data_IF_897781313728
#
_entry.id   IF_897781313728
#
_cell.length_a   1.000
_cell.length_b   1.000
_cell.length_c   1.000
_cell.angle_alpha   90.00
_cell.angle_beta   90.00
_cell.angle_gamma   90.00
#
_symmetry.space_group_name_H-M   'P 1'
#
loop_
_entity.id
_entity.type
_entity.pdbx_description
1 polymer ?
#
# COMPACT_ATOMS: atom_id res chain seq x y z
N UNK A 1 -7.40 4.99 20.45
CA UNK A 1 -7.33 4.46 19.20
C UNK A 1 -6.67 4.71 18.34
N UNK A 2 -6.41 5.63 17.79
CA UNK A 2 -5.13 6.45 17.03
C UNK A 2 -4.15 6.06 16.25
N UNK A 3 -3.87 5.05 17.68
CA UNK A 3 -2.49 3.95 17.61
C UNK A 3 -2.18 3.25 16.44
N UNK A 4 -3.31 2.63 16.25
CA UNK A 4 -3.58 1.04 14.89
C UNK A 4 -4.79 1.61 13.83
N UNK A 5 -4.33 2.33 12.95
CA UNK A 5 -5.08 3.00 12.61
C UNK A 5 -5.52 1.81 11.24
N UNK A 6 -4.48 1.01 11.00
CA UNK A 6 -4.86 -0.56 9.83
C UNK A 6 -5.80 -1.75 10.41
N UNK A 7 -5.65 -1.71 11.79
CA UNK A 7 -5.93 -2.88 12.29
C UNK A 7 -7.51 -2.58 12.55
N UNK A 8 -7.83 -1.09 12.93
CA UNK A 8 -9.27 -0.65 13.03
C UNK A 8 -9.70 -0.98 11.23
N UNK A 9 -8.83 -0.73 10.83
CA UNK A 9 -9.31 -0.46 9.42
C UNK A 9 -9.87 -2.00 8.39
N UNK A 10 -9.08 -3.42 9.31
CA UNK A 10 -9.76 -4.44 8.87
C UNK A 10 -10.51 -4.85 10.05
N UNK A 11 -10.49 -4.37 11.35
CA UNK A 11 -12.09 -4.91 11.84
C UNK A 11 -13.27 -3.90 11.70
N UNK A 12 -12.79 -3.12 11.15
CA UNK A 12 -14.27 -1.99 10.23
C UNK A 12 -14.66 -2.43 9.39
N UNK A 13 -14.02 -3.41 8.25
CA UNK A 13 -14.32 -3.92 7.08
C UNK A 13 -14.54 -5.17 7.61
N UNK A 14 -14.43 -5.74 8.17
CA UNK A 14 -15.18 -7.33 8.85
C UNK A 14 -14.00 -7.79 7.26
N UNK A 15 -12.64 -7.95 7.80
CA UNK A 15 -11.99 -8.49 7.03
C UNK A 15 -11.45 -10.00 8.32
N UNK A 16 -11.85 -10.67 7.09
CA UNK A 16 -11.46 -12.43 7.66
C UNK A 16 -9.96 -12.34 8.35
N UNK A 17 -10.08 -13.21 9.16
CA UNK A 17 -8.19 -13.63 9.47
C UNK A 17 -7.55 -14.36 8.06
N UNK A 18 -8.29 -14.84 7.42
CA UNK A 18 -7.72 -15.36 5.78
C UNK A 18 -7.66 -14.49 4.87
N UNK A 19 -8.62 -13.76 5.34
CA UNK A 19 -8.14 -12.59 3.88
C UNK A 19 -6.98 -11.32 4.44
N UNK A 20 -6.64 -11.56 6.03
CA UNK A 20 -5.87 -10.68 6.49
C UNK A 20 -4.78 -11.42 6.39
N UNK A 21 -4.62 -12.73 6.38
CA UNK A 21 -2.96 -13.17 5.88
C UNK A 21 -3.07 -13.08 4.60
N UNK A 22 -4.13 -13.47 3.93
CA UNK A 22 -3.32 -13.32 2.19
C UNK A 22 -2.77 -12.01 1.92
N UNK A 23 -3.64 -10.37 2.56
CA UNK A 23 -3.23 -9.62 2.25
C UNK A 23 -1.49 -9.11 2.34
N UNK A 24 -1.29 -9.73 4.19
CA UNK A 24 -0.01 -9.87 4.41
C UNK A 24 1.09 -10.36 4.01
N UNK A 25 0.43 -11.39 3.37
CA UNK A 25 1.87 -12.59 2.56
C UNK A 25 1.39 -11.72 1.25
N UNK A 26 0.77 -11.24 0.69
CA UNK A 26 1.02 -10.33 -0.37
C UNK A 26 1.81 -8.99 -0.47
N UNK A 27 1.72 -8.56 0.70
CA UNK A 27 2.43 -7.16 1.07
C UNK A 27 3.95 -7.59 1.08
N UNK A 28 4.12 -8.78 1.85
CA UNK A 28 4.98 -9.20 2.13
C UNK A 28 6.18 -9.21 0.37
N UNK A 29 5.39 -9.99 -0.02
CA UNK A 29 5.87 -10.23 -1.81
C UNK A 29 6.35 -9.18 -2.16
N UNK A 30 5.43 -7.69 -2.18
CA UNK A 30 5.39 -7.16 -2.93
C UNK A 30 6.19 -5.86 -2.67
N UNK A 31 6.65 -5.75 -1.12
CA UNK A 31 7.73 -4.88 -0.63
C UNK A 31 9.18 -5.88 -0.77
N UNK A 32 9.07 -7.38 -0.88
CA UNK A 32 10.71 -8.02 -1.43
C UNK A 32 10.39 -7.43 -3.31
N UNK A 33 9.62 -7.76 -3.96
CA UNK A 33 10.07 -7.32 -5.00
C UNK A 33 10.19 -5.51 -5.51
N UNK A 34 9.73 -5.21 -4.61
CA UNK A 34 10.21 -3.41 -4.51
C UNK A 34 12.03 -3.66 -4.14
N UNK A 35 11.93 -4.33 -3.26
CA UNK A 35 13.49 -4.36 -2.58
C UNK A 35 14.34 -4.46 -3.75
N UNK A 36 13.95 -5.76 -4.44
CA UNK A 36 15.09 -6.16 -5.69
C UNK A 36 15.25 -5.64 -6.69
N UNK A 37 13.70 -4.98 -6.83
CA UNK A 37 14.05 -3.98 -8.39
C UNK A 37 14.65 -2.42 -7.46
N UNK A 38 14.84 -2.25 -6.34
CA UNK A 38 15.05 -0.85 -5.62
C UNK A 38 17.09 -0.78 -5.98
N UNK A 39 17.27 -1.90 -5.57
CA UNK A 39 18.68 -3.00 -5.92
C UNK A 39 19.04 -2.95 -7.40
N UNK A 40 18.48 -3.14 -7.90
CA UNK A 40 18.81 -3.32 -9.82
C UNK A 40 18.71 -1.92 -10.66
N UNK A 41 18.40 -0.80 -9.46
CA UNK A 41 18.24 0.48 -9.70
C UNK A 41 16.82 0.95 -10.45
N UNK A 42 15.84 0.32 -10.48
CA UNK A 42 14.56 0.70 -11.00
C UNK A 42 14.34 1.93 -10.26
N UNK A 43 13.55 2.93 -10.70
CA UNK A 43 12.89 4.15 -10.49
C UNK A 43 11.67 4.45 -10.26
N UNK A 44 11.23 3.42 -11.40
CA UNK A 44 9.78 3.86 -11.36
C UNK A 44 8.63 2.12 -10.49
N UNK A 45 8.12 2.18 -9.95
CA UNK A 45 7.59 1.43 -9.21
C UNK A 45 5.84 1.88 -9.75
N UNK A 46 5.66 2.46 -10.66
CA UNK A 46 3.76 2.70 -10.75
C UNK A 46 3.26 1.15 -11.13
N UNK A 47 3.81 0.07 -11.67
CA UNK A 47 3.47 -1.14 -12.03
C UNK A 47 2.72 -1.73 -10.21
N UNK A 48 3.82 -1.46 -9.16
CA UNK A 48 3.88 -2.70 -7.77
C UNK A 48 2.80 -1.48 -7.15
N UNK A 49 2.16 -0.58 -7.26
CA UNK A 49 0.72 0.29 -7.10
C UNK A 49 0.20 0.05 -7.75
N UNK A 50 -0.43 -0.43 -9.22
CA UNK A 50 -1.22 -0.55 -9.87
C UNK A 50 -1.79 -2.22 -9.20
N UNK A 51 -0.60 -2.95 -9.04
CA UNK A 51 -0.74 -4.31 -8.75
C UNK A 51 -1.22 -4.13 -7.12
N UNK A 52 -0.87 -3.68 -6.07
CA UNK A 52 -1.59 -3.21 -5.08
C UNK A 52 -2.94 -3.05 -4.94
N UNK A 53 -3.31 -2.17 -5.52
CA UNK A 53 -4.53 -1.55 -5.63
C UNK A 53 -5.27 -2.58 -6.31
N UNK A 54 -5.40 -2.80 -7.16
CA UNK A 54 -6.05 -4.46 -8.14
C UNK A 54 -6.04 -5.71 -7.24
N UNK A 55 -4.98 -6.14 -6.47
CA UNK A 55 -5.21 -7.26 -6.00
C UNK A 55 -5.22 -7.19 -4.77
N UNK A 56 -5.86 -5.91 -3.67
CA UNK A 56 -6.81 -5.20 -2.69
C UNK A 56 -7.39 -5.99 -2.29
N UNK A 57 -7.78 -6.56 -1.45
CA UNK A 57 -9.48 -6.56 -0.98
C UNK A 57 -10.44 -5.34 -1.02
N UNK A 58 -11.74 -5.72 -2.43
CA UNK A 58 -12.93 -4.90 -2.70
C UNK A 58 -13.24 -3.78 -1.44
N UNK A 59 -13.30 -4.47 0.32
CA UNK A 59 -13.87 -3.81 1.32
C UNK A 59 -12.51 -2.81 1.69
N UNK A 60 -11.45 -2.95 1.07
CA UNK A 60 -10.56 -1.92 1.40
C UNK A 60 -9.71 -0.69 0.21
N UNK A 61 -10.10 0.31 1.09
CA UNK A 61 -9.91 1.74 0.28
C UNK A 61 -8.50 1.55 -0.23
N UNK A 62 -7.61 1.58 -1.24
CA UNK A 62 -6.28 1.54 -1.60
C UNK A 62 -5.21 2.32 -0.75
N UNK A 63 -5.55 4.11 -1.00
CA UNK A 63 -4.97 5.16 -0.48
C UNK A 63 -5.36 5.42 0.85
N UNK A 64 -6.39 4.91 1.68
CA UNK A 64 -6.42 5.01 3.02
C UNK A 64 -5.85 3.71 3.68
N UNK A 65 -5.70 2.41 2.79
CA UNK A 65 -4.74 1.46 3.24
C UNK A 65 -3.15 1.67 2.80
N UNK A 66 -2.83 2.29 2.48
CA UNK A 66 -0.89 2.87 2.57
C UNK A 66 -1.11 3.68 3.66
N UNK A 67 -1.93 4.82 3.98
CA UNK A 67 -1.40 5.80 4.73
C UNK A 67 -1.88 4.83 5.90
N UNK A 68 -2.95 4.03 6.30
CA UNK A 68 -2.54 3.38 7.56
C UNK A 68 -1.59 1.95 7.88
N UNK A 69 -1.29 1.56 6.84
CA UNK A 69 0.36 0.68 6.96
C UNK A 69 1.35 1.80 7.17
N UNK A 70 1.52 2.52 6.80
CA UNK A 70 2.14 3.27 7.10
C UNK A 70 2.40 4.11 7.78
N UNK A 71 1.32 4.72 8.97
CA UNK A 71 1.05 4.96 10.04
C UNK A 71 1.32 4.06 11.41
N UNK A 72 1.22 2.94 11.22
CA UNK A 72 1.47 1.80 12.22
C UNK A 72 3.19 1.33 11.70
N UNK A 73 3.80 2.02 10.47
CA UNK A 73 5.22 1.59 10.41
C UNK A 73 5.23 0.31 9.37
N UNK A 74 4.58 -0.87 8.90
CA UNK A 74 4.62 -1.30 8.02
C UNK A 74 5.33 -1.30 6.82
N UNK A 75 5.99 -1.56 6.16
CA UNK A 75 7.06 -1.59 5.29
C UNK A 75 6.74 -0.05 4.73
N UNK A 76 7.61 0.74 5.51
CA UNK A 76 7.55 2.54 5.12
C UNK A 76 7.94 2.64 4.07
N UNK A 77 9.22 2.40 3.56
CA UNK A 77 9.62 2.89 2.24
C UNK A 77 9.06 2.52 0.86
N UNK A 78 8.28 1.30 0.55
CA UNK A 78 7.37 0.89 -0.01
C UNK A 78 5.92 1.86 0.06
N UNK A 79 5.56 2.12 1.11
CA UNK A 79 4.28 3.16 1.33
C UNK A 79 4.80 4.69 1.04
N UNK A 80 5.81 4.95 1.52
CA UNK A 80 6.34 6.28 0.79
C UNK A 80 6.38 6.05 -0.57
N UNK A 81 7.35 5.47 -1.12
CA UNK A 81 7.37 5.39 -2.37
C UNK A 81 5.83 5.78 -3.12
N UNK A 82 4.54 4.59 -2.37
CA UNK A 82 2.97 4.32 -3.22
C UNK A 82 2.79 6.12 -3.23
N UNK A 83 3.29 6.57 -1.90
CA UNK A 83 2.53 8.12 -1.77
C UNK A 83 2.80 8.87 -3.02
N UNK A 84 4.30 9.39 -3.00
CA UNK A 84 4.89 9.70 -4.18
C UNK A 84 4.40 9.72 -5.33
N UNK A 85 3.94 8.50 -5.86
CA UNK A 85 3.64 8.10 -7.25
C UNK A 85 2.16 8.57 -7.03
N UNK A 86 1.23 8.60 -6.18
CA UNK A 86 0.24 9.19 -6.16
C UNK A 86 0.03 10.69 -6.26
N UNK A 87 0.81 10.85 -5.23
CA UNK A 87 0.88 12.73 -5.15
C UNK A 87 1.57 13.35 -6.75
N UNK A 88 2.48 12.58 -7.41
CA UNK A 88 3.08 13.21 -8.48
C UNK A 88 1.95 12.49 -9.93
N UNK A 89 1.05 11.77 -9.78
CA UNK A 89 0.22 11.73 -10.47
C UNK A 89 -0.95 13.10 -10.51
N UNK A 90 -1.86 12.99 -8.96
CA UNK A 90 -2.56 14.08 -8.62
C UNK A 90 -1.98 15.38 -8.85
N UNK A 91 -0.78 15.63 -9.03
CA UNK A 91 -0.16 17.12 -9.50
C UNK A 91 -0.97 17.03 -11.30
N UNK A 92 -0.53 16.07 -11.67
CA UNK A 92 -0.78 16.29 -13.25
C UNK A 92 -2.00 16.79 -13.46
N UNK A 93 -3.20 15.97 -13.02
CA UNK A 93 -4.51 16.82 -13.16
C UNK A 93 -4.84 18.42 -12.44
N UNK A 94 -4.75 18.46 -11.66
CA UNK A 94 -4.71 19.75 -10.57
C UNK A 94 -4.06 21.21 -11.63
N UNK A 95 -3.09 20.85 -12.62
CA UNK A 95 -2.43 22.26 -13.44
C UNK A 95 -3.12 22.05 -14.77
N UNK A 96 -4.50 21.64 -15.41
CA UNK A 96 -5.40 21.63 -15.86
C UNK A 96 -7.04 22.76 -15.70
#
# INVERSE_FOLDING_TARGET
MDEYPFIKLIIENNITFEEYKELMAFLHKLNREFAEQKEEGLMDFTILLVRFAGMLNEKLNPDQTIEALKKEGYFPSLMDTFIEIIERDESKYKRG
#
